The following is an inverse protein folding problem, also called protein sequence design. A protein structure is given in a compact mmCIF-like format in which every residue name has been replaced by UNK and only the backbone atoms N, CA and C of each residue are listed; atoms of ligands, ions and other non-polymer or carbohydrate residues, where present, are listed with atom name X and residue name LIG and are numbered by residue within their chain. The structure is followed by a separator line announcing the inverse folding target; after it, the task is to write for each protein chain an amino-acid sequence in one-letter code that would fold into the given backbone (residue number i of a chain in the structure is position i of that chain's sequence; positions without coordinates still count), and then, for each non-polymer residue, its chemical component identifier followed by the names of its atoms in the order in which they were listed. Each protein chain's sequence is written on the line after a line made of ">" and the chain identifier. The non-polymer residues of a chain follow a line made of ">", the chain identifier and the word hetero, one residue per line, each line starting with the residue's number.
data_IF_631292202753
#
_entry.id   IF_631292202753
#
_cell.length_a   1.000
_cell.length_b   1.000
_cell.length_c   1.000
_cell.angle_alpha   90.00
_cell.angle_beta   90.00
_cell.angle_gamma   90.00
#
_symmetry.space_group_name_H-M   'P 1'
#
loop_
_entity.id
_entity.type
_entity.pdbx_description
1 polymer ?
#
# COMPACT_ATOMS: atom_id res chain seq x y z
N UNK A 1 16.68 10.90 -5.22
CA UNK A 1 15.67 11.47 -3.37
C UNK A 1 15.20 13.03 -3.75
N UNK A 2 15.77 13.61 -4.15
CA UNK A 2 14.91 15.34 -3.67
C UNK A 2 13.79 15.86 -4.60
N UNK A 3 13.24 14.60 -5.98
CA UNK A 3 12.46 14.53 -6.72
C UNK A 3 11.48 13.69 -6.18
N UNK A 4 11.10 13.03 -5.05
CA UNK A 4 10.20 12.22 -4.42
C UNK A 4 9.60 12.58 -3.37
N UNK A 5 8.52 13.02 -3.82
CA UNK A 5 7.02 13.45 -2.58
C UNK A 5 6.88 12.90 -1.84
N UNK A 6 7.29 11.76 -1.43
CA UNK A 6 7.09 11.30 -0.07
C UNK A 6 8.18 11.84 0.42
N UNK A 7 9.56 11.00 0.26
CA UNK A 7 10.26 12.08 0.94
C UNK A 7 10.59 13.61 1.23
N UNK A 8 9.79 14.31 0.59
CA UNK A 8 9.54 15.74 0.87
C UNK A 8 8.60 15.40 2.03
N UNK A 9 7.76 15.02 2.17
CA UNK A 9 6.58 14.68 2.97
C UNK A 9 7.07 14.58 4.11
N UNK A 10 8.33 13.22 4.39
CA UNK A 10 9.11 12.69 5.52
C UNK A 10 10.11 13.92 5.65
N UNK A 11 10.11 14.75 5.25
CA UNK A 11 11.37 16.16 5.83
C UNK A 11 10.10 17.28 6.08
N UNK A 12 8.95 17.11 5.92
CA UNK A 12 8.00 18.40 6.27
C UNK A 12 7.88 19.16 4.88
N UNK A 13 8.49 19.40 3.89
CA UNK A 13 8.12 20.06 3.01
C UNK A 13 6.90 20.44 2.45
N UNK A 14 6.42 19.15 2.34
CA UNK A 14 4.87 19.02 1.90
C UNK A 14 3.74 18.66 2.83
N UNK A 15 3.05 19.45 2.98
CA UNK A 15 2.03 18.87 4.28
C UNK A 15 1.26 17.55 3.65
N UNK A 16 1.06 16.56 5.04
CA UNK A 16 0.47 16.06 4.73
C UNK A 16 -0.54 15.48 5.99
N UNK A 17 -1.82 14.59 5.84
CA UNK A 17 -2.73 14.43 7.26
C UNK A 17 -1.96 12.93 7.88
N UNK A 18 -1.05 12.91 8.60
CA UNK A 18 -0.31 12.12 9.41
C UNK A 18 -1.38 11.54 10.55
N UNK A 19 -1.29 10.19 10.46
CA UNK A 19 -2.28 9.39 10.64
C UNK A 19 -1.44 8.33 11.82
N UNK A 20 -0.05 8.02 11.37
CA UNK A 20 0.94 7.51 12.58
C UNK A 20 2.20 7.20 12.20
N UNK A 21 2.81 7.20 13.09
CA UNK A 21 4.38 7.67 12.79
C UNK A 21 4.88 6.52 13.65
N UNK A 22 6.16 5.86 13.38
CA UNK A 22 6.68 5.53 14.41
C UNK A 22 9.10 5.85 13.97
N UNK A 23 9.58 4.84 14.74
CA UNK A 23 10.85 5.18 14.39
C UNK A 23 11.10 4.76 12.83
N UNK A 24 10.54 3.49 11.74
CA UNK A 24 10.94 3.20 10.47
C UNK A 24 9.50 3.36 9.36
N UNK A 25 8.43 3.76 9.75
CA UNK A 25 7.55 4.22 8.96
C UNK A 25 6.46 5.50 8.90
N UNK A 26 5.85 5.71 8.67
CA UNK A 26 5.29 6.44 8.67
C UNK A 26 3.98 6.99 7.64
N UNK A 27 2.62 7.26 7.71
CA UNK A 27 1.61 7.24 7.40
C UNK A 27 1.00 8.08 7.45
N UNK A 28 -0.17 8.42 5.93
CA UNK A 28 -0.92 9.49 6.07
C UNK A 28 -1.95 9.28 4.87
N UNK A 29 -3.00 9.78 4.44
CA UNK A 29 -3.94 10.07 3.90
C UNK A 29 -3.99 10.31 2.79
N UNK A 30 -4.12 9.51 1.73
CA UNK A 30 -4.23 9.92 0.20
C UNK A 30 -5.53 10.69 -0.28
N UNK A 31 -4.48 12.06 -0.60
CA UNK A 31 -5.35 13.00 -1.07
C UNK A 31 -6.21 13.31 -2.18
N UNK A 32 -6.66 11.80 -2.99
CA UNK A 32 -7.03 11.49 -3.57
C UNK A 32 -8.47 11.47 -3.91
N UNK A 33 -9.00 11.65 -2.23
CA UNK A 33 -10.13 11.49 -2.49
C UNK A 33 -11.36 10.96 -2.74
N UNK A 34 -10.80 9.58 -3.21
CA UNK A 34 -11.24 8.41 -3.70
C UNK A 34 -12.35 7.15 -3.12
N UNK A 35 -11.23 6.55 -1.86
CA UNK A 35 -11.82 6.02 -1.20
C UNK A 35 -12.04 6.66 0.35
N UNK A 36 -12.67 6.29 1.13
CA UNK A 36 -13.03 7.28 2.38
C UNK A 36 -12.17 6.63 3.19
N UNK A 37 -11.17 6.96 4.25
CA UNK A 37 -10.08 6.61 4.62
C UNK A 37 -9.23 5.92 4.23
N UNK A 38 -8.58 5.92 2.68
CA UNK A 38 -7.41 5.73 2.23
C UNK A 38 -6.37 6.30 2.72
N UNK A 39 -5.39 5.89 3.05
CA UNK A 39 -3.77 5.89 3.45
C UNK A 39 -2.91 4.91 2.96
N UNK A 40 -1.85 5.83 2.67
CA UNK A 40 -0.65 5.16 2.48
C UNK A 40 0.41 5.19 3.41
N UNK A 41 1.18 3.90 3.37
CA UNK A 41 1.65 3.68 4.39
C UNK A 41 3.37 3.33 3.69
N UNK A 42 4.21 4.41 4.12
CA UNK A 42 5.65 4.53 3.82
C UNK A 42 6.47 4.09 4.53
N UNK A 43 7.88 3.56 4.09
CA UNK A 43 9.23 3.59 5.07
C UNK A 43 9.83 4.78 4.79
N UNK A 44 10.44 5.08 6.03
CA UNK A 44 11.05 6.62 6.28
C UNK A 44 12.45 6.16 5.25
N UNK A 45 13.16 5.03 4.77
CA UNK A 45 14.15 5.08 4.13
C UNK A 45 13.82 4.20 2.82
N UNK A 46 14.22 5.77 1.81
CA UNK A 46 14.17 5.36 0.79
C UNK A 46 13.67 4.19 -0.04
N UNK A 47 12.97 2.89 -0.61
CA UNK A 47 13.49 2.31 -1.67
C UNK A 47 11.87 2.30 -2.43
N UNK A 48 12.49 2.01 -4.29
CA UNK A 48 11.46 2.25 -5.21
C UNK A 48 10.02 1.52 -4.88
N UNK A 49 10.41 0.18 -4.84
CA UNK A 49 8.95 -0.87 -4.69
C UNK A 49 9.35 -2.11 -3.38
N UNK A 50 8.26 -2.85 -4.42
CA UNK A 50 8.30 -4.19 -3.83
C UNK A 50 10.19 -5.29 -3.74
N UNK A 51 10.89 -4.63 -5.46
CA UNK A 51 11.41 -5.55 -6.05
C UNK A 51 12.82 -5.00 -4.72
N UNK A 52 13.14 -3.94 -4.55
CA UNK A 52 14.32 -3.31 -3.81
C UNK A 52 14.04 -2.95 -2.44
N UNK A 53 13.10 -2.57 -2.11
CA UNK A 53 12.99 -2.86 -0.17
C UNK A 53 13.45 -3.92 0.41
N UNK A 54 14.44 -3.59 1.44
CA UNK A 54 15.02 -4.49 1.72
C UNK A 54 13.73 -5.38 2.91
N UNK A 55 14.30 -6.25 3.46
CA UNK A 55 13.88 -7.13 4.19
C UNK A 55 13.30 -6.64 5.17
N UNK A 56 13.85 -5.81 6.22
CA UNK A 56 13.90 -5.43 7.58
C UNK A 56 12.93 -4.35 7.47
N UNK A 57 13.34 -3.45 6.59
CA UNK A 57 12.27 -2.50 6.04
C UNK A 57 10.90 -2.89 5.23
N UNK A 58 10.88 -3.77 4.97
CA UNK A 58 8.97 -4.14 4.72
C UNK A 58 8.15 -4.76 5.61
N UNK A 59 9.20 -5.33 6.68
CA UNK A 59 8.93 -6.00 8.05
C UNK A 59 8.25 -4.57 8.72
N UNK A 60 9.22 -3.54 8.93
CA UNK A 60 8.48 -2.62 9.70
C UNK A 60 7.04 -1.83 8.60
N UNK A 61 7.84 -1.73 7.59
CA UNK A 61 6.22 -1.19 7.34
C UNK A 61 5.11 -2.22 7.43
N UNK A 62 4.94 -3.36 6.92
CA UNK A 62 3.65 -4.01 7.04
C UNK A 62 3.53 -4.45 8.79
N UNK A 63 4.17 -4.53 9.64
CA UNK A 63 3.82 -4.16 11.09
C UNK A 63 2.84 -2.74 11.83
N UNK A 64 3.68 -1.38 10.89
CA UNK A 64 2.54 -0.47 10.68
C UNK A 64 1.20 -0.70 10.30
N UNK A 65 1.09 -1.39 8.79
CA UNK A 65 -0.14 -1.45 8.15
C UNK A 65 -0.78 -2.29 9.18
N UNK A 66 -0.50 -3.24 9.85
CA UNK A 66 -1.34 -4.36 10.51
C UNK A 66 -1.86 -2.94 11.97
N UNK A 67 -0.61 -2.59 12.66
CA UNK A 67 -1.63 -1.94 13.36
C UNK A 67 -2.28 -0.80 13.25
N UNK A 68 -2.44 -0.22 11.92
CA UNK A 68 -3.46 0.85 11.11
C UNK A 68 -4.41 0.01 11.16
N UNK A 69 -4.17 -1.11 10.52
CA UNK A 69 -5.86 -2.11 9.79
C UNK A 69 -6.40 -2.42 11.33
N UNK A 70 -5.98 -2.79 12.50
CA UNK A 70 -6.58 -3.02 13.73
C UNK A 70 -7.23 -2.08 14.27
N UNK A 71 -6.85 -0.68 14.59
CA UNK A 71 -6.95 0.65 14.30
C UNK A 71 -8.62 0.97 13.94
N UNK A 72 -8.52 0.64 12.27
CA UNK A 72 -9.66 0.63 11.58
C UNK A 72 -10.97 0.29 12.13
N UNK A 73 -10.48 -1.08 12.53
CA UNK A 73 -11.70 -1.94 12.33
C UNK A 73 -12.42 -2.26 14.00
N UNK A 74 -11.31 -1.78 14.56
CA UNK A 74 -11.67 -2.50 16.60
C UNK A 74 -12.26 -0.88 16.88
N UNK A 75 -11.28 0.12 16.55
CA UNK A 75 -11.78 1.59 16.80
C UNK A 75 -12.28 2.36 16.43
N UNK A 76 -12.63 2.15 14.70
CA UNK A 76 -13.28 3.53 13.86
C UNK A 76 -14.35 2.34 13.15
N UNK A 77 -14.67 1.73 13.44
CA UNK A 77 -15.98 0.96 13.12
C UNK A 77 -15.96 0.63 11.52
N UNK A 78 -14.84 -0.02 11.20
CA UNK A 78 -14.58 -0.66 9.77
C UNK A 78 -14.96 -1.83 9.70
N UNK A 79 -15.22 -2.49 8.80
CA UNK A 79 -15.80 -4.19 8.70
C UNK A 79 -14.37 -4.82 7.99
N UNK A 80 -13.28 -4.22 7.21
CA UNK A 80 -12.58 -5.19 6.96
C UNK A 80 -11.51 -3.83 6.13
N UNK A 81 -10.71 -4.40 5.56
CA UNK A 81 -9.58 -3.41 5.13
C UNK A 81 -9.13 -4.14 3.55
N UNK A 82 -8.78 -3.42 2.62
CA UNK A 82 -8.16 -4.04 1.35
C UNK A 82 -6.70 -3.35 1.41
N UNK A 83 -5.55 -4.03 0.76
CA UNK A 83 -4.21 -3.43 0.91
C UNK A 83 -3.93 -3.71 -0.23
N UNK A 84 -2.80 -2.23 -1.33
CA UNK A 84 -2.91 -3.08 -2.30
C UNK A 84 -0.87 -2.43 -2.41
N UNK A 85 -0.51 -2.65 -3.42
CA UNK A 85 0.96 -1.93 -3.76
C UNK A 85 1.15 -2.24 -5.03
N UNK A 86 1.58 -1.47 -5.41
CA UNK A 86 1.96 -0.82 -7.42
C UNK A 86 2.89 -0.97 -7.68
N UNK A 87 4.20 -1.79 -8.08
CA UNK A 87 5.59 -1.96 -8.13
C UNK A 87 5.98 -2.14 -9.48
N UNK A 88 6.16 -0.97 -10.41
CA UNK A 88 6.67 -0.65 -11.74
C UNK A 88 5.19 0.36 -12.38
N UNK A 89 6.05 0.55 -13.51
CA UNK A 89 5.12 1.47 -14.60
C UNK A 89 3.88 0.54 -14.70
N UNK A 90 4.33 -0.78 -15.40
CA UNK A 90 3.25 -1.48 -15.71
C UNK A 90 2.29 -1.97 -14.97
N UNK A 91 2.46 -2.19 -13.39
CA UNK A 91 1.43 -2.15 -12.48
C UNK A 91 0.83 -1.06 -11.91
N UNK A 92 0.90 0.36 -12.28
CA UNK A 92 0.17 1.40 -12.32
C UNK A 92 0.94 2.28 -11.36
N UNK A 93 2.24 2.23 -11.04
CA UNK A 93 2.75 3.03 -10.26
C UNK A 93 3.71 4.16 -10.30
N UNK A 94 2.70 5.06 -9.32
CA UNK A 94 2.92 6.53 -9.99
C UNK A 94 3.78 7.15 -9.19
N UNK A 95 4.16 6.68 -7.72
CA UNK A 95 4.94 7.23 -7.06
C UNK A 95 6.39 6.34 -6.96
N UNK A 96 7.34 7.01 -6.95
CA UNK A 96 8.56 5.88 -6.96
C UNK A 96 9.25 5.35 -5.58
N UNK A 97 7.83 5.42 -4.81
CA UNK A 97 8.75 5.10 -3.23
C UNK A 97 7.33 4.67 -2.93
N UNK A 98 8.22 2.99 -2.10
CA UNK A 98 7.46 1.95 -1.89
C UNK A 98 6.51 2.23 -0.86
N UNK A 99 5.15 2.29 -1.09
CA UNK A 99 4.24 2.49 -0.37
C UNK A 99 2.89 1.22 -0.75
N UNK A 100 2.22 0.98 0.88
CA UNK A 100 1.07 0.27 0.96
C UNK A 100 -0.20 1.07 1.03
N UNK A 101 -1.18 0.49 0.10
CA UNK A 101 -2.34 1.46 0.39
C UNK A 101 -3.23 0.43 0.82
N UNK A 102 -3.91 1.53 2.21
CA UNK A 102 -5.03 1.06 2.83
C UNK A 102 -6.17 1.37 2.79
N UNK A 103 -7.42 0.56 2.31
CA UNK A 103 -8.72 1.00 2.02
C UNK A 103 -9.48 0.32 2.75
N UNK A 104 -10.32 0.82 3.96
CA UNK A 104 -11.33 0.65 4.46
C UNK A 104 -12.17 0.23 4.34
N UNK A 105 -13.27 -0.87 4.49
CA UNK A 105 -13.83 -1.06 3.93
C UNK A 105 -15.68 -1.23 4.97
N UNK A 106 -16.58 -0.90 4.35
CA UNK A 106 -18.03 -1.17 4.98
C UNK A 106 -18.90 -1.82 4.22
N UNK A 107 -19.89 -2.49 4.76
CA UNK A 107 -20.96 -3.05 4.28
C UNK A 107 -21.85 -2.25 3.07
N UNK A 108 -21.85 -2.94 2.00
CA UNK A 108 -22.68 -1.96 0.81
C UNK A 108 -21.87 -0.35 1.06
N UNK A 109 -20.35 -0.04 0.54
CA UNK A 109 -19.69 1.07 0.67
C UNK A 109 -19.69 1.30 -0.62
N UNK A 110 -20.49 0.33 -1.82
CA UNK A 110 -20.61 0.66 -3.77
C UNK A 110 -19.11 0.54 -3.93
N UNK A 111 -17.98 0.04 -3.32
CA UNK A 111 -16.73 0.14 -3.77
C UNK A 111 -16.39 -1.70 -3.98
N UNK A 112 -15.83 -1.97 -5.31
CA UNK A 112 -15.48 -3.31 -5.96
C UNK A 112 -13.82 -3.29 -6.48
N UNK A 113 -12.98 -4.11 -5.75
CA UNK A 113 -11.56 -4.05 -5.86
C UNK A 113 -11.33 -4.87 -6.65
N UNK A 114 -12.18 -5.70 -7.35
CA UNK A 114 -11.80 -6.71 -8.27
C UNK A 114 -13.38 -7.01 -9.26
N UNK A 115 -13.10 -5.71 -10.81
CA UNK A 115 -14.32 -5.73 -11.46
C UNK A 115 -13.51 -6.61 -12.42
N UNK A 116 -14.93 -7.12 -13.06
CA UNK A 116 -14.73 -7.78 -14.75
C UNK A 116 -13.88 -8.65 -14.72
N UNK A 117 -13.83 -9.60 -13.65
CA UNK A 117 -13.34 -11.05 -13.76
C UNK A 117 -13.21 -11.80 -14.86
N UNK A 118 -12.82 -12.05 -15.72
CA UNK A 118 -12.61 -13.11 -16.91
C UNK A 118 -11.63 -14.36 -16.70
N UNK A 119 -12.11 -15.21 -17.06
CA UNK A 119 -10.99 -16.99 -17.20
C UNK A 119 -10.49 -16.48 -18.62
N UNK A 120 -9.17 -17.18 -18.25
CA UNK A 120 -8.12 -16.76 -19.57
C UNK A 120 -7.71 -17.93 -19.99
N UNK A 121 -8.00 -19.00 -19.37
CA UNK A 121 -7.87 -20.38 -20.48
C UNK A 121 -6.29 -20.71 -20.17
N UNK A 122 -5.37 -20.15 -19.50
CA UNK A 122 -4.49 -20.08 -19.03
C UNK A 122 -3.94 -22.00 -18.59
N UNK A 123 -2.50 -22.36 -18.97
CA UNK A 123 -1.93 -23.58 -18.65
C UNK A 123 -1.59 -23.27 -17.49
N UNK A 124 -2.41 -24.16 -16.41
CA UNK A 124 -1.43 -24.21 -14.72
C UNK A 124 -0.48 -24.41 -14.62
N UNK A 125 -0.27 -25.87 -14.96
CA UNK A 125 1.24 -26.72 -14.94
C UNK A 125 2.19 -25.72 -15.64
N UNK A 126 2.25 -25.33 -16.88
CA UNK A 126 3.24 -24.73 -17.25
C UNK A 126 3.35 -23.54 -16.21
N UNK A 127 2.58 -22.53 -16.27
CA UNK A 127 2.68 -21.10 -15.67
C UNK A 127 2.99 -21.85 -14.12
N UNK A 128 2.92 -22.81 -13.11
CA UNK A 128 3.61 -23.24 -11.93
C UNK A 128 5.18 -23.49 -12.31
N UNK A 129 5.40 -23.98 -13.48
CA UNK A 129 6.51 -24.38 -13.75
C UNK A 129 7.64 -23.37 -14.21
N UNK A 130 7.07 -22.22 -14.91
CA UNK A 130 7.21 -21.27 -15.33
C UNK A 130 7.84 -19.95 -13.96
N UNK A 131 6.63 -20.14 -13.16
CA UNK A 131 6.80 -19.05 -12.25
C UNK A 131 7.11 -19.40 -11.03
N UNK A 132 7.41 -20.81 -10.46
CA UNK A 132 8.14 -21.50 -9.11
C UNK A 132 9.47 -21.30 -9.07
N UNK A 133 9.66 -20.42 -7.62
CA UNK A 133 11.05 -20.24 -7.52
C UNK A 133 11.90 -21.22 -7.16
N UNK A 134 13.62 -21.18 -7.85
CA UNK A 134 14.49 -22.03 -7.47
C UNK A 134 15.09 -22.69 -6.38
#
# INVERSE_FOLDING_TARGET
>A
MDNCIFCKILKGEIPSYKIYEDEYTFAFLDIADDYEGHALVIPKQHCVNVLDCPEDVMAHVMNAVQKICRHYVEDCGYEGVNLANCSGAEAQQSVFHFHIHIIPRKHADGVDMFPGKKQLGQNFEEMAKKLALK
#
